data_IF_738351173386
#
_entry.id   IF_738351173386
#
_cell.length_a   1.000
_cell.length_b   1.000
_cell.length_c   1.000
_cell.angle_alpha   90.00
_cell.angle_beta   90.00
_cell.angle_gamma   90.00
#
_symmetry.space_group_name_H-M   'P 1'
#
loop_
_entity.id
_entity.type
_entity.pdbx_description
1 polymer ?
#
# COMPACT_ATOMS: atom_id res chain seq x y z
N UNK A 1 9.63 -41.78 -63.13
CA UNK A 1 8.31 -42.22 -64.46
C UNK A 1 8.02 -40.84 -64.97
N UNK A 2 8.64 -40.60 -65.83
CA UNK A 2 8.56 -39.36 -66.32
C UNK A 2 7.65 -39.06 -67.44
N UNK A 3 6.88 -38.01 -67.06
CA UNK A 3 5.68 -37.11 -68.11
C UNK A 3 6.25 -36.44 -68.62
N UNK A 4 6.37 -35.83 -69.75
CA UNK A 4 7.25 -34.59 -70.77
C UNK A 4 5.91 -34.72 -71.72
N UNK A 5 5.47 -33.55 -71.48
CA UNK A 5 4.18 -33.26 -72.55
C UNK A 5 4.65 -32.03 -73.37
N UNK A 6 4.77 -32.02 -74.68
CA UNK A 6 5.62 -31.05 -75.76
C UNK A 6 4.98 -30.04 -75.96
N UNK A 7 4.60 -28.61 -75.99
CA UNK A 7 4.33 -27.44 -76.62
C UNK A 7 3.43 -27.52 -77.99
N UNK A 8 2.62 -27.12 -77.86
CA UNK A 8 2.22 -26.04 -79.62
C UNK A 8 1.76 -24.67 -79.27
N UNK A 9 2.34 -23.95 -79.98
CA UNK A 9 2.27 -22.58 -80.13
C UNK A 9 1.28 -21.66 -81.13
N UNK A 10 0.21 -21.16 -81.22
CA UNK A 10 -0.31 -20.68 -81.62
C UNK A 10 -0.06 -18.74 -81.81
N UNK A 11 0.22 -18.04 -82.19
CA UNK A 11 0.40 -16.89 -82.47
C UNK A 11 -0.52 -16.08 -83.30
N UNK A 12 -1.33 -15.17 -82.33
CA UNK A 12 -2.21 -14.65 -82.62
C UNK A 12 -1.63 -12.87 -82.71
N UNK A 13 -1.08 -12.27 -83.35
CA UNK A 13 -1.61 -10.46 -83.22
C UNK A 13 -2.54 -10.23 -83.34
N UNK A 14 -2.70 -9.32 -82.28
CA UNK A 14 -3.50 -8.46 -81.91
C UNK A 14 -3.34 -6.87 -81.66
N UNK A 15 -3.63 -5.56 -82.20
CA UNK A 15 -3.00 -4.22 -82.27
C UNK A 15 -3.48 -3.87 -80.49
N UNK A 16 -2.03 -2.95 -80.78
CA UNK A 16 -1.96 -2.34 -79.22
C UNK A 16 -2.48 -0.94 -79.66
N UNK A 17 -3.94 -0.54 -78.12
CA UNK A 17 -4.43 0.57 -77.90
C UNK A 17 -3.90 0.99 -76.84
N UNK A 18 -3.10 1.79 -77.32
CA UNK A 18 -2.17 2.60 -75.90
C UNK A 18 -3.08 3.54 -74.82
N UNK A 19 -3.73 3.24 -74.01
CA UNK A 19 -4.84 4.18 -73.89
C UNK A 19 -3.47 4.23 -72.03
N UNK A 20 -2.67 5.06 -71.76
CA UNK A 20 -2.28 6.25 -70.91
C UNK A 20 -3.16 6.27 -69.45
N UNK A 21 -2.73 5.25 -68.86
CA UNK A 21 -3.43 5.49 -67.49
C UNK A 21 -2.54 6.15 -66.68
N UNK A 22 -2.71 7.20 -65.99
CA UNK A 22 -1.75 7.43 -65.42
C UNK A 22 -1.84 7.01 -63.71
N UNK A 23 -0.41 6.33 -63.45
CA UNK A 23 -0.47 5.50 -62.59
C UNK A 23 -0.28 6.70 -61.19
N UNK A 24 -1.27 7.15 -60.71
CA UNK A 24 -1.13 7.40 -59.34
C UNK A 24 -0.14 7.01 -58.59
N UNK A 25 0.90 7.03 -58.23
CA UNK A 25 1.70 6.29 -57.10
C UNK A 25 1.09 6.79 -55.60
N UNK A 26 0.50 5.69 -55.27
CA UNK A 26 0.27 6.36 -53.81
C UNK A 26 1.38 5.57 -53.37
N UNK A 27 1.81 6.59 -52.73
CA UNK A 27 2.96 6.93 -51.49
C UNK A 27 2.04 6.14 -50.31
N UNK A 28 2.53 4.25 -50.37
CA UNK A 28 2.34 4.21 -48.87
C UNK A 28 3.03 4.54 -48.00
N UNK A 29 2.46 5.67 -46.86
CA UNK A 29 3.15 6.37 -45.92
C UNK A 29 3.14 4.80 -45.06
N UNK A 30 4.68 4.36 -44.59
CA UNK A 30 5.31 3.82 -43.94
C UNK A 30 4.29 3.75 -42.75
N UNK A 31 3.96 2.42 -41.85
CA UNK A 31 3.21 3.16 -40.71
C UNK A 31 4.33 3.13 -39.93
N UNK A 32 4.63 4.97 -39.18
CA UNK A 32 5.76 5.26 -37.92
C UNK A 32 5.16 4.41 -36.80
N UNK A 33 6.67 3.07 -36.99
CA UNK A 33 6.49 2.43 -35.54
C UNK A 33 5.98 2.99 -34.49
N UNK A 34 4.93 2.85 -33.80
CA UNK A 34 4.17 2.87 -32.68
C UNK A 34 5.26 2.60 -31.34
N UNK A 35 5.79 3.51 -30.79
CA UNK A 35 6.74 3.15 -29.83
C UNK A 35 6.35 2.19 -29.35
N UNK A 36 7.56 1.06 -28.77
CA UNK A 36 7.01 -0.01 -28.02
C UNK A 36 7.01 1.00 -26.52
N UNK A 37 5.73 0.00 -25.86
CA UNK A 37 5.62 0.33 -23.85
C UNK A 37 6.80 0.57 -23.56
N UNK A 38 7.17 1.61 -23.11
CA UNK A 38 7.89 1.56 -22.08
C UNK A 38 7.99 0.81 -20.62
N UNK A 39 7.94 -0.75 -20.74
CA UNK A 39 7.94 -1.06 -19.53
C UNK A 39 8.95 -0.75 -18.73
N UNK A 40 8.61 -0.03 -17.77
CA UNK A 40 9.44 0.62 -16.43
C UNK A 40 9.90 -1.29 -15.81
N UNK A 41 10.91 -1.54 -15.88
CA UNK A 41 11.41 -2.56 -15.11
C UNK A 41 10.84 -2.90 -13.55
N UNK A 42 10.06 -3.82 -13.47
CA UNK A 42 10.40 -3.70 -12.22
C UNK A 42 11.20 -4.03 -10.93
N UNK A 43 11.29 -3.70 -9.88
CA UNK A 43 12.53 -3.16 -9.05
C UNK A 43 12.54 -5.00 -8.47
N UNK A 44 13.68 -5.37 -8.41
CA UNK A 44 14.22 -6.81 -7.75
C UNK A 44 13.84 -6.96 -6.73
N UNK A 45 13.13 -8.06 -6.48
CA UNK A 45 13.04 -8.09 -4.67
C UNK A 45 14.36 -8.03 -3.80
N UNK A 46 13.94 -7.46 -2.37
CA UNK A 46 15.12 -6.95 -1.95
C UNK A 46 15.20 -7.69 -0.48
N UNK A 47 15.87 -8.35 0.52
CA UNK A 47 15.92 -8.62 1.73
C UNK A 47 16.47 -9.65 1.49
N UNK A 48 17.28 -10.70 2.74
CA UNK A 48 17.63 -11.90 3.10
C UNK A 48 17.08 -13.09 2.84
N UNK A 49 15.71 -12.89 2.87
CA UNK A 49 14.82 -14.04 2.82
C UNK A 49 14.04 -14.02 1.08
N UNK A 50 14.77 -12.96 0.19
CA UNK A 50 13.99 -12.98 -1.23
C UNK A 50 14.61 -14.09 -1.92
N UNK A 51 15.76 -14.64 -1.84
CA UNK A 51 16.11 -15.57 -2.56
C UNK A 51 15.13 -17.02 -2.26
N UNK A 52 15.51 -17.61 -0.98
CA UNK A 52 14.72 -18.35 -0.31
C UNK A 52 13.41 -18.58 -0.78
N UNK A 53 12.85 -17.65 -1.08
CA UNK A 53 11.19 -17.52 -1.47
C UNK A 53 11.75 -17.38 -3.24
N UNK A 54 12.05 -16.86 -3.86
CA UNK A 54 12.33 -16.86 -4.80
C UNK A 54 12.56 -18.76 -5.45
N UNK A 55 12.96 -19.22 -4.50
CA UNK A 55 13.71 -20.43 -5.22
C UNK A 55 12.44 -21.57 -5.09
N UNK A 56 11.95 -21.07 -4.22
CA UNK A 56 10.78 -21.86 -3.33
C UNK A 56 9.54 -21.86 -4.37
N UNK A 57 8.81 -20.25 -4.59
CA UNK A 57 8.02 -20.33 -5.55
C UNK A 57 8.63 -19.84 -6.94
N UNK A 58 8.89 -20.16 -7.96
CA UNK A 58 9.95 -19.48 -8.70
C UNK A 58 8.78 -18.91 -9.86
N UNK A 59 7.47 -19.45 -9.70
CA UNK A 59 6.47 -19.31 -11.03
C UNK A 59 4.60 -19.21 -10.32
N UNK A 60 3.76 -19.36 -11.03
CA UNK A 60 2.42 -19.03 -10.47
C UNK A 60 1.97 -18.00 -9.77
N UNK A 61 0.71 -17.35 -9.20
CA UNK A 61 0.38 -16.32 -8.52
C UNK A 61 0.74 -15.52 -7.67
N UNK A 62 2.02 -16.42 -6.74
CA UNK A 62 2.65 -16.29 -5.51
C UNK A 62 4.40 -15.93 -6.09
N UNK A 63 4.47 -16.04 -7.46
CA UNK A 63 5.68 -15.48 -7.71
C UNK A 63 5.98 -14.02 -7.77
N UNK A 64 7.60 -13.33 -7.38
CA UNK A 64 7.07 -12.33 -7.18
C UNK A 64 6.61 -11.48 -8.73
N UNK A 65 7.27 -11.92 -9.62
CA UNK A 65 6.68 -11.29 -11.05
C UNK A 65 5.08 -11.27 -11.40
N UNK A 66 4.48 -11.97 -10.98
CA UNK A 66 2.98 -12.26 -10.68
C UNK A 66 2.38 -11.20 -10.10
N UNK A 67 3.13 -11.17 -8.64
CA UNK A 67 2.47 -10.01 -7.68
C UNK A 67 2.79 -8.98 -8.14
N UNK A 68 4.05 -8.77 -8.63
CA UNK A 68 3.98 -7.20 -9.09
C UNK A 68 2.98 -6.68 -10.02
N UNK A 69 2.29 -7.77 -10.93
CA UNK A 69 1.19 -6.77 -11.60
C UNK A 69 -0.04 -7.23 -10.93
N UNK A 70 -0.21 -7.84 -9.67
CA UNK A 70 -1.94 -7.51 -8.98
C UNK A 70 -1.46 -6.64 -7.54
N UNK A 71 -2.78 -6.29 -7.55
CA UNK A 71 -3.33 -5.06 -6.84
C UNK A 71 -2.65 -5.78 -5.08
N UNK A 72 -2.40 -4.75 -4.26
CA UNK A 72 -1.57 -5.28 -2.93
C UNK A 72 -2.28 -6.21 -2.50
N UNK A 73 -3.52 -6.33 -2.40
CA UNK A 73 -4.51 -7.46 -1.26
C UNK A 73 -4.22 -8.35 -2.19
N UNK A 74 -4.11 -8.41 -3.24
CA UNK A 74 -4.08 -9.94 -4.60
C UNK A 74 -2.91 -10.59 -4.17
N UNK A 75 -1.74 -9.80 -4.53
CA UNK A 75 -0.21 -9.99 -4.07
C UNK A 75 -0.33 -10.72 -2.70
N UNK A 76 -0.85 -9.87 -1.56
CA UNK A 76 -0.55 -10.65 -0.40
C UNK A 76 -1.48 -11.96 -0.16
N UNK A 77 -2.52 -12.12 -0.64
CA UNK A 77 -3.12 -13.23 -1.03
C UNK A 77 -1.97 -14.20 -1.40
N UNK A 78 -2.14 -14.00 -2.47
CA UNK A 78 -1.37 -15.19 -3.46
C UNK A 78 0.43 -15.75 -2.80
N UNK A 79 0.68 -14.53 -1.59
CA UNK A 79 1.72 -15.01 -0.66
C UNK A 79 1.37 -16.08 0.42
N UNK A 80 2.17 -17.43 0.19
CA UNK A 80 1.69 -18.24 1.14
C UNK A 80 2.18 -17.95 2.23
N UNK A 81 3.29 -17.35 2.87
CA UNK A 81 3.94 -16.93 3.75
C UNK A 81 3.30 -15.52 4.54
N UNK A 82 2.46 -15.11 4.35
CA UNK A 82 1.05 -14.27 4.44
C UNK A 82 -0.31 -14.37 4.47
N UNK A 83 -0.20 -15.38 4.68
CA UNK A 83 -2.47 -16.37 4.35
C UNK A 83 -2.17 -15.82 6.03
N UNK A 84 -1.77 -15.44 7.51
CA UNK A 84 -2.82 -15.28 8.28
C UNK A 84 -2.86 -13.41 8.40
N UNK A 85 -1.58 -12.57 7.42
CA UNK A 85 -1.55 -11.17 7.40
C UNK A 85 -3.25 -11.23 6.32
N UNK A 86 -3.05 -11.68 5.54
CA UNK A 86 -4.53 -11.72 4.47
C UNK A 86 -5.79 -12.14 4.89
N UNK A 87 -5.76 -13.22 5.83
CA UNK A 87 -6.94 -13.21 6.45
C UNK A 87 -7.05 -12.09 7.83
N UNK A 88 -6.36 -11.80 8.41
CA UNK A 88 -6.48 -10.10 9.05
C UNK A 88 -7.27 -8.95 8.39
N UNK A 89 -6.53 -9.06 6.89
CA UNK A 89 -7.12 -7.24 6.28
C UNK A 89 -8.31 -7.84 6.19
N UNK A 90 -8.77 -9.08 5.68
CA UNK A 90 -9.90 -9.34 4.56
C UNK A 90 -10.98 -9.85 5.52
N UNK A 91 -11.04 -9.75 6.85
CA UNK A 91 -12.35 -10.36 7.76
C UNK A 91 -11.97 -11.80 8.45
N UNK A 92 -10.77 -12.84 7.90
CA UNK A 92 -10.57 -13.45 8.30
C UNK A 92 -10.64 -14.02 9.41
N UNK A 93 -9.65 -12.89 10.57
CA UNK A 93 -9.11 -13.76 12.02
C UNK A 93 -10.89 -12.30 12.75
N UNK A 94 -11.50 -11.74 12.21
CA UNK A 94 -12.54 -10.93 12.60
C UNK A 94 -13.22 -10.01 11.26
N UNK A 95 -15.07 -11.12 11.18
CA UNK A 95 -15.94 -10.49 10.01
C UNK A 95 -16.08 -8.50 10.18
N UNK A 96 -15.79 -8.49 11.17
CA UNK A 96 -15.68 -6.81 11.33
C UNK A 96 -14.56 -5.60 10.76
N UNK A 97 -13.51 -6.74 10.80
CA UNK A 97 -12.08 -5.92 10.12
C UNK A 97 -11.78 -6.37 8.37
N UNK A 98 -12.33 -5.00 7.79
CA UNK A 98 -11.58 -5.89 6.19
C UNK A 98 -11.28 -4.22 5.94
N UNK A 99 -9.80 -3.92 5.62
CA UNK A 99 -8.90 -2.91 5.10
C UNK A 99 -8.94 -2.50 4.17
N UNK A 100 -9.46 -4.11 2.90
CA UNK A 100 -8.98 -4.46 1.42
C UNK A 100 -9.15 -3.28 0.59
N UNK A 101 -10.06 -2.65 0.92
CA UNK A 101 -10.70 -1.58 -0.04
C UNK A 101 -9.27 0.14 0.67
N UNK A 102 -9.12 -0.12 1.49
CA UNK A 102 -7.89 0.78 1.81
C UNK A 102 -6.87 0.42 1.59
N UNK A 103 -6.11 -0.26 1.24
CA UNK A 103 -4.91 -0.92 0.85
C UNK A 103 -4.83 -0.91 -0.59
N UNK A 104 -5.91 -1.27 -1.56
CA UNK A 104 -5.90 -1.06 -2.92
C UNK A 104 -6.36 0.49 -3.38
N UNK A 105 -6.77 0.67 -2.50
CA UNK A 105 -7.00 2.21 -2.67
C UNK A 105 -5.55 3.41 -2.97
N UNK A 106 -5.02 3.46 -2.09
CA UNK A 106 -3.83 4.20 -2.51
C UNK A 106 -2.11 3.79 -2.36
N UNK A 107 -1.15 4.74 -2.75
CA UNK A 107 0.26 4.12 -2.70
C UNK A 107 0.01 3.80 -1.29
N UNK A 108 0.55 2.86 -0.87
CA UNK A 108 1.25 2.20 0.63
C UNK A 108 2.22 1.57 0.30
N UNK A 109 3.23 1.50 1.72
CA UNK A 109 4.26 0.88 2.48
C UNK A 109 3.35 -0.21 3.48
N UNK A 110 3.28 -1.52 2.72
CA UNK A 110 2.55 -2.54 3.79
C UNK A 110 3.60 -3.11 4.49
N UNK A 111 4.02 -3.07 5.63
CA UNK A 111 4.86 -3.91 6.22
C UNK A 111 3.78 -5.32 7.04
N UNK A 112 3.86 -6.57 5.98
CA UNK A 112 3.62 -7.70 5.82
C UNK A 112 3.46 -8.36 7.07
N UNK A 113 3.80 -8.91 8.19
CA UNK A 113 3.92 -9.70 8.99
C UNK A 113 4.07 -11.45 8.58
N UNK A 114 4.87 -12.20 8.91
CA UNK A 114 4.68 -13.37 8.24
C UNK A 114 4.19 -13.81 9.10
N UNK A 115 3.47 -15.55 8.47
CA UNK A 115 2.97 -16.23 9.36
C UNK A 115 3.45 -16.68 10.36
N UNK A 116 4.96 -16.77 10.69
CA UNK A 116 6.11 -16.97 11.72
C UNK A 116 6.09 -15.61 12.56
N UNK A 117 5.92 -14.62 12.01
CA UNK A 117 5.70 -13.17 12.91
C UNK A 117 4.12 -13.54 13.85
N UNK A 118 3.41 -14.13 13.52
CA UNK A 118 2.18 -14.17 14.01
C UNK A 118 2.16 -15.30 15.06
N UNK A 119 3.40 -16.63 14.60
CA UNK A 119 3.49 -17.63 15.72
C UNK A 119 4.26 -17.26 17.06
N UNK A 120 4.86 -16.08 16.56
CA UNK A 120 5.91 -15.42 17.91
C UNK A 120 4.79 -14.75 18.94
N UNK A 121 3.62 -14.49 18.50
CA UNK A 121 2.37 -13.63 19.57
C UNK A 121 2.01 -15.05 20.31
N UNK A 122 2.39 -14.49 21.76
CA UNK A 122 1.78 -15.10 22.81
C UNK A 122 0.38 -15.60 22.60
N UNK A 123 -0.43 -16.10 23.24
CA UNK A 123 -1.41 -17.06 23.25
C UNK A 123 -2.59 -15.82 23.43
N UNK A 124 -2.67 -15.05 24.36
CA UNK A 124 -3.29 -13.66 24.89
C UNK A 124 -3.06 -12.90 23.89
N UNK A 125 -2.02 -12.64 23.86
CA UNK A 125 -2.08 -11.43 22.43
C UNK A 125 -2.71 -11.87 21.08
N UNK A 126 -2.32 -12.83 20.43
CA UNK A 126 -3.05 -13.22 19.35
C UNK A 126 -4.72 -13.36 19.65
N UNK A 127 -5.04 -14.00 21.24
CA UNK A 127 -6.66 -13.78 21.52
C UNK A 127 -7.18 -12.50 21.29
N UNK A 128 -6.50 -11.57 21.85
CA UNK A 128 -6.87 -10.12 22.03
C UNK A 128 -7.32 -9.35 20.80
N UNK A 129 -6.18 -9.65 19.75
CA UNK A 129 -6.30 -9.38 18.23
C UNK A 129 -7.79 -10.11 17.58
N UNK A 130 -7.70 -11.24 18.17
CA UNK A 130 -9.18 -11.90 17.31
C UNK A 130 -10.71 -11.06 17.98
N UNK A 131 -10.52 -10.86 19.53
CA UNK A 131 -11.49 -10.55 19.97
C UNK A 131 -11.81 -8.96 20.20
N UNK A 132 -10.96 -8.04 19.58
CA UNK A 132 -10.89 -6.95 19.60
C UNK A 132 -10.70 -6.54 18.63
N UNK A 133 -11.84 -6.10 17.74
CA UNK A 133 -11.95 -5.28 16.14
C UNK A 133 -11.03 -4.01 16.32
N UNK A 134 -11.24 -3.10 17.43
CA UNK A 134 -10.59 -2.23 17.42
C UNK A 134 -9.38 -1.99 17.44
N UNK A 135 -8.48 -3.04 18.37
CA UNK A 135 -7.33 -3.61 18.42
C UNK A 135 -6.88 -3.79 17.18
N UNK A 136 -7.23 -4.85 16.63
CA UNK A 136 -7.16 -5.51 15.30
C UNK A 136 -6.84 -4.49 14.11
N UNK A 137 -7.91 -3.10 13.90
CA UNK A 137 -7.65 -2.36 12.90
C UNK A 137 -6.95 -1.55 13.74
N UNK A 138 -6.80 -1.00 14.66
CA UNK A 138 -5.41 -0.24 15.00
C UNK A 138 -3.70 -0.88 14.42
N UNK A 139 -3.92 -1.93 14.59
CA UNK A 139 -2.62 -3.00 14.43
C UNK A 139 -2.36 -3.07 12.97
N UNK A 140 -3.38 -3.01 12.61
CA UNK A 140 -3.12 -3.11 10.71
C UNK A 140 -2.69 -1.85 10.29
N UNK A 141 -3.54 -0.95 10.74
CA UNK A 141 -3.15 0.38 10.07
C UNK A 141 -1.80 0.46 10.65
N UNK A 142 -1.52 0.49 11.65
CA UNK A 142 0.27 0.72 11.95
C UNK A 142 1.25 0.42 11.15
N UNK A 143 1.03 -0.91 10.62
CA UNK A 143 1.63 -1.77 9.24
C UNK A 143 1.38 -0.78 8.03
N UNK A 144 0.68 -0.16 7.95
CA UNK A 144 0.61 0.88 7.00
C UNK A 144 1.33 2.24 6.71
N UNK A 145 2.18 2.50 6.04
CA UNK A 145 3.09 3.89 5.59
C UNK A 145 2.32 4.35 4.28
N UNK A 146 1.61 5.71 4.67
CA UNK A 146 1.13 6.28 2.85
C UNK A 146 2.34 6.87 2.24
N UNK A 147 2.47 6.06 1.07
CA UNK A 147 3.76 6.23 -0.29
C UNK A 147 3.98 4.75 -0.97
N UNK A 148 4.66 5.03 -2.21
CA UNK A 148 5.37 4.28 -2.81
C UNK A 148 7.13 4.08 -2.41
N UNK A 149 7.24 3.63 -1.39
CA UNK A 149 8.84 3.75 -0.88
C UNK A 149 9.26 2.81 -1.42
N UNK A 150 10.63 2.49 -2.15
CA UNK A 150 11.74 1.53 -2.21
C UNK A 150 12.22 1.41 -1.42
N UNK A 151 13.46 0.04 -0.91
CA UNK A 151 13.88 -0.28 -0.19
C UNK A 151 14.81 1.16 0.11
N UNK A 152 15.67 1.86 -0.74
CA UNK A 152 16.90 3.23 -0.86
C UNK A 152 16.08 4.27 -0.04
N UNK A 153 14.38 4.51 -0.24
CA UNK A 153 13.63 5.35 0.44
C UNK A 153 13.06 5.21 1.23
N UNK A 154 13.06 3.84 1.91
CA UNK A 154 12.13 3.19 2.71
C UNK A 154 13.72 3.81 4.28
N UNK A 155 13.42 4.91 4.88
CA UNK A 155 14.15 5.26 5.94
C UNK A 155 13.54 6.76 6.81
N UNK A 156 14.00 6.47 8.10
CA UNK A 156 13.55 7.61 9.29
C UNK A 156 12.46 7.03 9.54
N UNK A 157 11.96 8.28 10.19
CA UNK A 157 10.57 8.55 10.72
C UNK A 157 9.39 8.36 9.80
N UNK A 158 8.28 7.39 10.02
CA UNK A 158 7.44 7.36 9.32
C UNK A 158 5.99 7.65 9.56
N UNK A 159 5.20 8.12 9.28
CA UNK A 159 3.74 8.23 10.09
C UNK A 159 3.12 6.84 9.11
N UNK A 160 2.19 6.13 10.21
CA UNK A 160 1.55 5.49 9.70
C UNK A 160 -0.15 5.66 9.88
N UNK A 161 -0.99 4.78 9.03
CA UNK A 161 -2.21 5.22 8.71
C UNK A 161 -2.77 5.07 10.09
N UNK A 162 -2.46 4.42 11.17
CA UNK A 162 -2.52 4.39 12.64
C UNK A 162 -2.75 6.19 13.52
N UNK A 163 -1.41 6.77 12.75
CA UNK A 163 -1.29 8.05 13.00
C UNK A 163 -0.10 8.34 14.39
N UNK A 164 0.21 7.05 14.50
CA UNK A 164 1.62 6.62 15.36
C UNK A 164 2.92 6.39 14.41
N UNK A 165 4.19 6.93 14.65
CA UNK A 165 5.28 6.97 13.77
C UNK A 165 5.74 5.37 13.97
N UNK A 166 6.23 4.85 12.82
CA UNK A 166 7.46 3.33 13.07
C UNK A 166 8.98 4.50 12.55
N UNK A 167 10.21 4.10 13.54
CA UNK A 167 10.90 4.28 13.14
C UNK A 167 11.91 3.41 11.62
N UNK A 168 12.24 3.60 10.49
CA UNK A 168 12.95 2.85 9.80
C UNK A 168 14.44 3.04 9.68
N UNK A 169 15.09 2.01 10.19
CA UNK A 169 16.65 1.73 9.98
C UNK A 169 17.40 0.94 8.96
N UNK A 170 18.35 1.66 8.81
CA UNK A 170 19.07 0.37 7.82
C UNK A 170 19.06 1.00 6.12
N UNK A 171 19.31 0.14 4.89
CA UNK A 171 18.70 -0.31 3.85
C UNK A 171 18.93 -0.88 2.92
N UNK A 172 18.41 -0.76 1.42
CA UNK A 172 18.68 -2.20 1.21
C UNK A 172 17.87 -3.37 1.21
N UNK A 173 18.70 -4.62 2.01
CA UNK A 173 18.63 -5.70 2.00
C UNK A 173 18.56 -5.90 3.42
N UNK A 174 18.57 -4.57 4.24
CA UNK A 174 18.95 -4.88 5.89
C UNK A 174 17.77 -3.59 6.57
N UNK A 175 16.83 -3.70 6.30
CA UNK A 175 15.73 -2.55 6.99
C UNK A 175 15.38 -3.65 8.29
N UNK A 176 15.33 -2.54 9.17
CA UNK A 176 14.69 -2.95 10.49
C UNK A 176 13.74 -1.35 11.00
N UNK A 177 12.81 -2.12 11.67
CA UNK A 177 11.76 -1.36 11.91
C UNK A 177 11.67 -0.94 13.70
N UNK A 178 11.82 -0.08 14.01
CA UNK A 178 11.20 0.03 14.91
C UNK A 178 12.47 -0.54 16.14
N UNK A 179 14.24 -0.76 15.57
CA UNK A 179 15.50 -1.00 16.02
C UNK A 179 15.10 -2.70 15.93
N UNK A 180 13.64 -3.35 16.46
CA UNK A 180 13.98 -4.71 16.80
C UNK A 180 13.30 -5.55 15.28
N UNK A 181 12.24 -5.14 14.55
CA UNK A 181 11.61 -5.83 13.55
C UNK A 181 12.14 -6.06 12.43
N UNK A 182 12.77 -7.07 12.05
CA UNK A 182 13.31 -7.35 10.88
C UNK A 182 12.46 -7.74 9.64
N UNK A 183 12.95 -6.69 8.28
CA UNK A 183 12.88 -6.56 7.08
C UNK A 183 13.54 -7.94 6.34
N UNK A 184 12.32 -9.28 6.07
CA UNK A 184 12.77 -10.02 5.31
C UNK A 184 12.92 -10.45 3.78
N UNK A 185 12.05 -9.75 2.95
CA UNK A 185 11.81 -9.83 1.79
C UNK A 185 11.27 -8.51 1.80
N UNK A 186 11.30 -7.25 0.78
CA UNK A 186 10.71 -6.59 -0.07
C UNK A 186 10.35 -6.52 -1.51
N UNK A 187 9.26 -6.51 -1.98
CA UNK A 187 8.72 -6.60 -3.18
C UNK A 187 7.49 -5.82 -3.94
N UNK A 188 7.52 -5.33 -4.96
CA UNK A 188 6.25 -4.57 -5.28
C UNK A 188 4.95 -5.35 -5.96
N UNK A 189 3.59 -4.45 -5.63
CA UNK A 189 2.69 -4.94 -5.96
C UNK A 189 2.56 -3.42 -6.88
N UNK A 190 1.17 -3.50 -7.56
CA UNK A 190 0.34 -2.46 -8.07
C UNK A 190 -0.17 -1.48 -7.15
N UNK A 191 0.41 -0.65 -7.03
CA UNK A 191 -0.01 0.72 -6.06
C UNK A 191 0.72 0.38 -4.84
N UNK A 192 1.39 -0.62 -4.64
CA UNK A 192 1.94 -0.95 -3.32
C UNK A 192 3.96 -1.26 -3.15
N UNK A 193 4.48 -1.51 -2.08
CA UNK A 193 5.81 -1.79 -1.69
C UNK A 193 5.10 -2.37 -0.07
N UNK A 194 5.44 -3.89 -0.64
CA UNK A 194 5.33 -5.31 0.29
C UNK A 194 6.24 -5.59 1.02
N UNK A 195 6.74 -5.44 2.27
CA UNK A 195 7.63 -5.54 2.97
C UNK A 195 7.24 -6.70 3.92
N UNK A 196 7.82 -7.93 3.65
CA UNK A 196 7.80 -9.10 4.70
C UNK A 196 8.39 -8.75 6.08
N UNK A 197 7.53 -8.58 7.29
CA UNK A 197 8.57 -8.60 8.30
C UNK A 197 8.18 -9.86 9.39
N UNK A 198 9.40 -10.20 10.30
CA UNK A 198 9.51 -11.24 11.06
C UNK A 198 8.85 -10.85 12.65
N UNK A 199 8.29 -9.91 12.36
CA UNK A 199 7.39 -9.44 14.06
C UNK A 199 6.06 -9.04 13.40
N UNK A 200 4.95 -9.08 14.17
CA UNK A 200 4.03 -7.86 14.37
C UNK A 200 4.10 -6.67 14.77
N UNK A 201 3.77 -5.96 14.23
CA UNK A 201 4.18 -4.26 14.81
C UNK A 201 3.22 -4.21 16.07
N UNK A 202 3.76 -3.70 17.27
CA UNK A 202 2.33 -3.26 17.91
C UNK A 202 2.46 -1.70 18.01
N UNK A 203 1.21 -0.77 17.52
CA UNK A 203 1.07 0.58 17.84
C UNK A 203 1.46 0.91 19.64
N UNK A 204 1.20 0.39 20.61
CA UNK A 204 1.74 0.88 22.15
C UNK A 204 3.23 0.51 22.30
N UNK A 205 4.01 -0.23 21.27
CA UNK A 205 5.53 -0.11 21.47
C UNK A 205 5.99 1.15 20.18
N UNK A 206 5.12 1.51 19.69
CA UNK A 206 5.87 3.26 18.66
C UNK A 206 6.68 4.02 19.26
N UNK A 207 7.87 4.29 18.81
CA UNK A 207 9.28 5.02 19.37
C UNK A 207 7.96 6.57 19.45
N UNK A 208 7.82 7.29 20.32
CA UNK A 208 8.11 8.58 21.02
C UNK A 208 7.92 9.04 19.81
N UNK A 209 6.79 10.08 19.49
CA UNK A 209 7.88 11.71 18.19
C UNK A 209 8.76 11.93 18.98
N UNK A 210 9.30 12.45 18.26
CA UNK A 210 10.51 13.79 19.08
C UNK A 210 9.57 14.79 18.82
N UNK A 211 8.91 14.84 19.97
CA UNK A 211 8.63 16.14 20.21
C UNK A 211 9.39 17.17 19.29
N UNK A 212 9.70 17.58 18.14
CA UNK A 212 10.64 18.95 17.93
C UNK A 212 9.95 20.12 18.76
N UNK A 213 11.03 20.34 19.76
CA UNK A 213 11.07 21.93 20.46
C UNK A 213 10.55 22.84 19.63
N UNK A 214 8.92 22.75 19.66
CA UNK A 214 8.57 24.40 19.25
C UNK A 214 9.32 25.12 20.61
N UNK A 215 10.64 26.01 20.02
CA UNK A 215 10.65 27.18 20.88
C UNK A 215 9.79 28.04 20.50
N UNK A 216 8.77 28.23 21.47
CA UNK A 216 7.60 29.19 21.92
C UNK A 216 7.93 30.30 22.33
N UNK A 217 8.77 31.07 21.04
CA UNK A 217 9.52 32.17 21.80
C UNK A 217 8.29 33.21 22.94
N UNK A 218 8.12 32.71 24.35
CA UNK A 218 7.28 33.64 25.37
C UNK A 218 8.00 34.90 25.33
N UNK A 219 7.04 35.79 24.33
CA UNK A 219 6.70 37.20 24.22
C UNK A 219 6.52 37.72 25.66
N UNK A 220 7.37 38.02 27.08
CA UNK A 220 6.68 38.45 28.24
C UNK A 220 6.39 39.12 27.79
N UNK A 221 4.73 39.84 27.60
CA UNK A 221 4.13 41.26 27.76
C UNK A 221 3.90 41.28 29.33
N UNK A 222 5.02 42.04 30.00
CA UNK A 222 4.18 42.59 31.11
C UNK A 222 3.27 43.54 30.82
N UNK A 223 2.07 42.80 31.74
CA UNK A 223 1.02 43.41 32.11
C UNK A 223 0.83 44.04 33.56
N UNK A 224 1.40 45.18 33.60
CA UNK A 224 1.06 46.06 35.10
C UNK A 224 -0.74 46.07 35.53
N UNK A 225 -0.75 45.19 36.72
CA UNK A 225 -1.97 44.94 37.35
C UNK A 225 -2.22 46.07 38.33
N UNK A 226 -3.03 47.10 37.77
CA UNK A 226 -3.74 48.12 38.93
C UNK A 226 -4.96 47.72 39.26
N UNK A 227 -4.87 46.94 41.12
CA UNK A 227 -5.94 47.03 41.71
C UNK A 227 -6.80 47.78 42.16
N UNK A 228 -8.02 47.93 42.10
CA UNK A 228 -8.90 48.26 42.28
C UNK A 228 -9.92 47.56 43.25
N UNK A 229 -10.63 48.07 44.54
CA UNK A 229 -11.09 47.56 45.69
C UNK A 229 -12.62 47.61 45.21
N UNK A 230 -13.43 46.80 46.05
CA UNK A 230 -14.70 47.00 46.94
C UNK A 230 -16.03 46.61 45.99
N UNK A 231 -16.93 46.11 46.19
CA UNK A 231 -17.96 46.38 47.48
C UNK A 231 -18.90 44.65 47.22
N UNK A 232 -19.03 44.56 47.96
CA UNK A 232 -20.44 43.70 48.06
C UNK A 232 -22.03 44.94 48.49
N UNK A 233 -23.03 44.16 48.36
CA UNK A 233 -23.33 43.18 48.97
C UNK A 233 -24.97 42.29 48.29
N UNK A 234 -24.88 41.11 49.13
CA UNK A 234 -26.03 40.38 49.07
C UNK A 234 -26.98 40.79 49.81
N UNK A 235 -28.17 40.34 50.07
CA UNK A 235 -29.44 39.35 49.33
C UNK A 235 -30.73 39.89 49.38
N UNK A 236 -31.88 39.39 48.31
CA UNK A 236 -32.87 38.70 49.17
C UNK A 236 -33.81 37.74 48.17
N UNK A 237 -34.07 36.65 48.58
CA UNK A 237 -34.99 35.77 49.28
C UNK A 237 -36.57 35.59 48.21
N UNK A 238 -37.39 34.58 47.84
CA UNK A 238 -38.41 34.13 48.33
C UNK A 238 -39.15 34.54 46.86
N UNK A 239 -39.75 32.93 46.09
CA UNK A 239 -40.87 32.57 46.73
C UNK A 239 -40.70 31.34 46.00
N UNK A 240 -40.98 29.52 46.27
CA UNK A 240 -41.72 29.02 45.78
C UNK A 240 -43.18 28.98 46.23
N UNK A 241 -44.78 28.73 45.79
CA UNK A 241 -44.64 27.19 45.23
C UNK A 241 -45.31 26.83 44.80
N UNK A 242 -46.01 25.71 44.23
CA UNK A 242 -47.60 25.21 44.15
C UNK A 242 -48.16 24.25 43.07
N UNK A 243 -47.78 23.19 42.93
CA UNK A 243 -48.84 22.19 42.61
C UNK A 243 -50.03 21.95 42.05
N UNK A 244 -50.41 20.95 40.31
CA UNK A 244 -51.95 20.50 41.01
C UNK A 244 -52.18 19.59 39.58
N UNK A 245 -51.70 18.69 39.79
CA UNK A 245 -52.44 17.32 39.47
C UNK A 245 -53.80 17.08 38.42
N UNK A 246 -53.49 15.77 38.13
CA UNK A 246 -54.90 14.82 37.60
C UNK A 246 -54.98 14.95 36.11
N UNK A 247 -54.77 13.89 35.64
CA UNK A 247 -55.81 13.16 34.77
C UNK A 247 -57.07 12.54 33.64
N UNK A 248 -56.40 12.11 32.61
CA UNK A 248 -57.66 11.29 32.38
C UNK A 248 -56.89 10.40 31.24
#
# INVERSE_FOLDING_TARGET
MSIRIKSLGVAAAVAAIAVAIPTAVQAYADPTPTPAPIVTPVPDPQGPGCDAYKNRIPTGAGSFASMATQTATAAIAANPDLSTFSAAISGGLDPAVNIVSVIDGGPYVVFAPTNDAFAKLDEAQLAQLKSDPALLTSTLFYHLVLGYLGPDDLHGKMPTQQGSVVNVTGKGGDIKINDDVKVLCGYTASGAYIYMVDTVLNPGEAPTPNTATSTSSTETTTSTSTSTTAETPSPTTSTTPTTTKAAS
#
